data_IF_666701242638
#
_entry.id   IF_666701242638
#
_cell.length_a   1.000
_cell.length_b   1.000
_cell.length_c   1.000
_cell.angle_alpha   90.00
_cell.angle_beta   90.00
_cell.angle_gamma   90.00
#
_symmetry.space_group_name_H-M   'P 1'
#
loop_
_entity.id
_entity.type
_entity.pdbx_description
1 polymer ?
#
# COMPACT_ATOMS: atom_id res chain seq x y z
N UNK A 1 -16.59 44.87 41.89
CA UNK A 1 -16.63 45.67 40.05
C UNK A 1 -16.04 44.98 39.21
N UNK A 2 -15.81 44.02 38.92
CA UNK A 2 -14.86 43.62 37.28
C UNK A 2 -13.72 43.03 37.63
N UNK A 3 -13.13 42.02 37.29
CA UNK A 3 -13.55 40.89 36.35
C UNK A 3 -12.06 39.90 36.02
N UNK A 4 -12.08 38.94 36.45
CA UNK A 4 -11.44 38.16 35.92
C UNK A 4 -10.98 37.80 34.31
N UNK A 5 -9.30 37.51 34.34
CA UNK A 5 -9.57 36.50 33.11
C UNK A 5 -8.11 35.43 33.55
N UNK A 6 -8.88 34.18 33.87
CA UNK A 6 -7.60 33.07 33.38
C UNK A 6 -7.26 32.72 31.98
N UNK A 7 -6.12 33.16 31.02
CA UNK A 7 -5.88 32.66 30.07
C UNK A 7 -5.59 30.80 29.83
N UNK A 8 -7.10 30.35 30.20
CA UNK A 8 -7.01 28.72 29.73
C UNK A 8 -6.32 28.53 28.33
N UNK A 9 -5.32 28.48 27.69
CA UNK A 9 -4.88 28.18 26.09
C UNK A 9 -5.56 26.52 26.28
N UNK A 10 -6.55 26.50 26.04
CA UNK A 10 -7.36 25.21 25.40
C UNK A 10 -6.21 24.79 24.06
N UNK A 11 -5.50 23.39 24.72
CA UNK A 11 -4.99 22.82 23.62
C UNK A 11 -5.79 21.68 23.43
N UNK A 12 -6.50 22.12 22.07
CA UNK A 12 -7.38 21.17 21.30
C UNK A 12 -6.65 20.78 20.10
N UNK A 13 -6.20 19.35 20.46
CA UNK A 13 -5.20 18.45 19.72
C UNK A 13 -5.88 17.90 18.95
N UNK A 14 -6.41 18.86 17.97
CA UNK A 14 -6.93 18.42 16.68
C UNK A 14 -5.98 16.89 16.28
N UNK A 15 -6.52 15.70 16.49
CA UNK A 15 -5.99 14.71 15.91
C UNK A 15 -6.33 14.84 14.01
N UNK A 16 -5.81 15.39 13.36
CA UNK A 16 -5.34 15.43 11.82
C UNK A 16 -4.71 14.09 11.62
N UNK A 17 -6.18 13.06 11.22
CA UNK A 17 -5.65 11.67 10.34
C UNK A 17 -3.90 12.18 10.23
N UNK A 18 -2.98 11.57 10.46
CA UNK A 18 -1.63 12.07 9.32
C UNK A 18 -1.89 11.37 8.14
N UNK A 19 -2.31 12.72 7.14
CA UNK A 19 -2.35 11.95 5.69
C UNK A 19 -1.32 11.09 5.15
N UNK A 20 -1.57 9.66 5.23
CA UNK A 20 -0.49 9.16 4.78
C UNK A 20 -0.03 9.04 3.23
N UNK A 21 1.15 10.23 3.01
CA UNK A 21 1.52 9.98 1.65
C UNK A 21 1.59 8.61 1.57
N UNK A 22 1.52 8.46 0.05
CA UNK A 22 1.36 7.13 -0.87
C UNK A 22 2.65 6.67 -1.01
N UNK A 23 3.79 7.54 -0.94
CA UNK A 23 5.21 7.03 -0.70
C UNK A 23 5.28 6.19 0.73
N UNK A 24 4.78 6.41 1.92
CA UNK A 24 5.05 6.44 3.43
C UNK A 24 4.17 4.86 3.28
N UNK A 25 3.03 4.77 2.40
CA UNK A 25 2.52 3.62 2.87
C UNK A 25 3.55 2.66 1.27
N UNK A 26 3.49 3.03 0.69
CA UNK A 26 4.53 1.71 -0.26
C UNK A 26 5.64 1.37 0.64
N UNK A 27 6.11 2.40 1.73
CA UNK A 27 7.78 1.81 2.35
C UNK A 27 6.90 0.59 3.75
N UNK A 28 5.46 0.79 4.09
CA UNK A 28 4.99 0.47 5.22
C UNK A 28 4.69 -1.16 4.34
N UNK A 29 4.63 -1.61 3.59
CA UNK A 29 4.10 -2.51 2.75
C UNK A 29 5.50 -3.57 1.93
N UNK A 30 6.02 -3.06 2.25
CA UNK A 30 7.63 -3.82 1.55
C UNK A 30 7.69 -5.41 2.91
N UNK A 31 8.25 -6.32 2.08
CA UNK A 31 8.19 -7.80 2.92
C UNK A 31 6.55 -8.13 3.35
N UNK A 32 5.99 -7.48 2.86
CA UNK A 32 4.16 -8.01 3.34
C UNK A 32 3.46 -8.50 2.07
N UNK A 33 2.84 -9.83 2.31
CA UNK A 33 2.05 -9.79 0.95
C UNK A 33 1.18 -8.97 0.95
N UNK A 34 1.07 -8.98 -0.52
CA UNK A 34 0.31 -8.34 -1.97
C UNK A 34 -0.64 -9.29 -2.53
N UNK A 35 -1.09 -8.09 -3.18
CA UNK A 35 -2.06 -8.43 -4.27
C UNK A 35 -2.06 -7.39 -5.11
N UNK A 36 -1.14 -7.49 -6.37
CA UNK A 36 -0.73 -6.65 -7.37
C UNK A 36 -2.33 -6.57 -8.54
N UNK A 37 -2.82 -6.23 -8.95
CA UNK A 37 -3.91 -6.43 -10.08
C UNK A 37 -3.44 -5.35 -11.05
N UNK A 38 -3.43 -6.12 -12.24
CA UNK A 38 -3.11 -5.79 -13.61
C UNK A 38 -4.45 -4.92 -14.06
N UNK A 39 -4.56 -3.89 -14.89
CA UNK A 39 -5.26 -3.94 -16.21
C UNK A 39 -5.93 -4.69 -17.01
N UNK A 40 -5.36 -6.14 -17.45
CA UNK A 40 -6.01 -7.11 -17.68
C UNK A 40 -7.01 -7.53 -16.94
N UNK A 41 -7.06 -7.37 -15.70
CA UNK A 41 -8.07 -8.20 -14.38
C UNK A 41 -7.25 -9.63 -13.74
N UNK A 42 -5.40 -9.73 -14.10
CA UNK A 42 -5.37 -10.68 -13.57
C UNK A 42 -4.54 -10.22 -11.98
N UNK A 43 -4.26 -10.83 -11.19
CA UNK A 43 -3.97 -10.63 -10.08
C UNK A 43 -2.80 -11.65 -9.73
N UNK A 44 -1.57 -10.85 -9.28
CA UNK A 44 -0.09 -11.24 -8.97
C UNK A 44 -0.40 -11.36 -7.47
N UNK A 45 0.14 -12.19 -6.85
CA UNK A 45 -0.22 -12.36 -5.57
C UNK A 45 1.47 -12.69 -4.70
N UNK A 46 2.05 -11.86 -3.83
CA UNK A 46 3.65 -12.48 -3.71
C UNK A 46 4.18 -11.33 -2.29
N UNK A 47 4.77 -11.61 -2.05
CA UNK A 47 5.81 -10.72 -1.03
C UNK A 47 6.53 -9.90 -2.11
N UNK A 48 6.32 -8.57 -1.54
CA UNK A 48 6.74 -7.13 -1.70
C UNK A 48 8.14 -7.14 -1.85
N UNK A 49 9.14 -7.39 -2.66
CA UNK A 49 10.48 -6.75 -2.27
C UNK A 49 10.93 -5.57 -2.36
N UNK A 50 10.80 -4.70 -3.49
CA UNK A 50 10.72 -3.22 -3.85
C UNK A 50 9.52 -2.67 -4.86
N UNK A 51 9.40 -1.29 -4.76
CA UNK A 51 8.82 -0.77 -5.63
C UNK A 51 9.56 0.73 -5.56
N UNK A 52 9.45 1.36 -6.99
CA UNK A 52 9.72 2.83 -7.31
C UNK A 52 8.54 3.70 -7.39
N UNK A 53 8.96 5.10 -7.69
CA UNK A 53 7.52 6.46 -7.96
C UNK A 53 7.04 5.98 -9.22
N UNK A 54 7.26 5.24 -10.36
CA UNK A 54 6.76 4.78 -11.65
C UNK A 54 6.10 3.58 -10.59
N UNK A 55 5.64 2.79 -9.94
CA UNK A 55 5.37 1.85 -9.80
C UNK A 55 6.16 0.48 -10.68
N UNK A 56 7.14 0.28 -11.00
CA UNK A 56 7.27 -1.10 -10.91
C UNK A 56 7.72 -2.01 -9.96
N UNK A 57 7.44 -3.03 -9.85
CA UNK A 57 7.33 -3.75 -8.36
C UNK A 57 8.20 -4.91 -8.56
N UNK A 58 8.93 -5.27 -7.92
CA UNK A 58 9.16 -6.92 -7.63
C UNK A 58 8.57 -7.84 -6.32
N UNK A 59 8.82 -8.63 -6.81
CA UNK A 59 7.59 -9.51 -6.22
C UNK A 59 8.74 -10.79 -5.71
N UNK A 60 8.42 -11.81 -4.64
CA UNK A 60 9.41 -12.72 -4.72
C UNK A 60 7.91 -13.78 -4.23
N UNK A 61 7.90 -15.30 -4.45
CA UNK A 61 6.98 -16.28 -3.99
C UNK A 61 5.61 -16.09 -4.55
N UNK A 62 5.58 -15.67 -6.31
CA UNK A 62 4.81 -14.72 -7.29
C UNK A 62 3.77 -15.99 -7.18
N UNK A 63 2.75 -15.63 -7.16
CA UNK A 63 1.49 -16.82 -8.02
C UNK A 63 0.74 -15.92 -8.72
N UNK A 64 0.21 -16.18 -9.98
CA UNK A 64 -0.64 -15.21 -10.45
C UNK A 64 -2.10 -16.22 -10.78
N UNK A 65 -3.07 -14.91 -10.67
CA UNK A 65 -4.60 -15.85 -10.76
C UNK A 65 -5.43 -15.00 -11.44
N UNK A 66 -6.29 -15.86 -12.51
CA UNK A 66 -6.74 -15.15 -13.33
C UNK A 66 -7.99 -15.56 -12.75
N UNK A 67 -9.03 -15.36 -12.77
CA UNK A 67 -10.58 -15.25 -11.92
C UNK A 67 -10.39 -15.90 -11.05
N UNK A 68 -9.82 -15.83 -9.99
CA UNK A 68 -9.18 -16.39 -8.40
C UNK A 68 -8.88 -17.85 -9.09
N UNK A 69 -8.18 -18.13 -10.08
CA UNK A 69 -7.78 -19.65 -10.04
C UNK A 69 -6.33 -19.65 -10.14
N UNK A 70 -5.62 -19.95 -9.63
CA UNK A 70 -4.14 -20.39 -9.88
C UNK A 70 -3.85 -20.74 -11.10
N UNK A 71 -3.31 -20.29 -11.68
CA UNK A 71 -3.02 -20.14 -13.02
C UNK A 71 -0.90 -20.74 -13.05
N UNK A 72 -0.50 -19.80 -12.68
CA UNK A 72 1.03 -20.06 -12.60
C UNK A 72 1.78 -19.93 -11.04
N UNK A 73 2.91 -19.85 -11.19
CA UNK A 73 3.88 -19.81 -10.05
C UNK A 73 5.21 -19.52 -10.57
N UNK A 74 5.75 -18.40 -10.80
CA UNK A 74 6.73 -17.75 -10.97
C UNK A 74 8.03 -17.61 -10.31
N UNK A 75 7.88 -17.58 -8.44
CA UNK A 75 9.14 -17.75 -7.60
C UNK A 75 8.99 -15.76 -8.24
N UNK A 76 10.58 -15.11 -8.25
CA UNK A 76 10.93 -13.97 -8.05
C UNK A 76 10.14 -13.35 -9.67
N UNK A 77 9.37 -12.39 -9.36
CA UNK A 77 9.23 -12.36 -10.44
C UNK A 77 8.70 -9.97 -10.62
N UNK A 78 8.80 -10.07 -11.80
CA UNK A 78 9.27 -8.03 -12.10
C UNK A 78 8.29 -7.39 -12.58
N UNK A 79 7.51 -6.71 -12.00
CA UNK A 79 6.05 -6.29 -13.31
C UNK A 79 5.85 -4.68 -13.25
N UNK A 80 6.20 -4.37 -14.44
CA UNK A 80 6.12 -3.13 -15.43
C UNK A 80 4.87 -2.18 -14.46
N UNK A 81 5.28 -1.00 -13.63
CA UNK A 81 4.33 -0.23 -13.40
C UNK A 81 2.86 0.34 -13.91
N UNK A 82 3.34 0.55 -15.18
CA UNK A 82 2.29 0.98 -15.96
C UNK A 82 1.04 -0.20 -16.43
N UNK A 83 1.65 -1.08 -15.87
CA UNK A 83 0.13 -2.52 -16.51
C UNK A 83 -0.63 -2.22 -14.83
N UNK A 84 0.08 -1.78 -13.64
CA UNK A 84 -0.52 -1.56 -12.73
C UNK A 84 -2.10 -1.02 -12.37
N UNK A 85 -2.90 -1.89 -11.96
CA UNK A 85 -4.02 -0.83 -11.69
C UNK A 85 -4.37 -0.68 -10.03
N UNK A 86 -3.98 -1.78 -9.29
CA UNK A 86 -3.72 -1.29 -7.75
C UNK A 86 -2.89 -1.99 -7.21
N UNK A 87 -2.25 -1.83 -6.20
CA UNK A 87 -1.85 -2.82 -4.86
C UNK A 87 -2.60 -2.55 -3.57
N UNK A 88 -2.27 -3.93 -3.27
CA UNK A 88 -3.24 -3.73 -1.74
C UNK A 88 -2.45 -5.19 -0.81
N UNK A 89 -2.36 -4.80 0.50
CA UNK A 89 -1.88 -5.65 1.65
C UNK A 89 -2.77 -6.80 1.37
N UNK A 90 -2.24 -8.17 0.96
CA UNK A 90 -3.42 -9.60 1.79
C UNK A 90 -3.64 -9.34 3.11
N UNK A 91 -5.03 -9.02 3.57
CA UNK A 91 -5.07 -9.05 5.10
C UNK A 91 -5.25 -10.58 5.66
N UNK A 92 -4.81 -11.27 6.41
CA UNK A 92 -4.62 -12.56 7.15
C UNK A 92 -6.20 -12.66 7.61
#
# INVERSE_FOLDING_TARGET
KRRSTLHTSNNFRVNMSRRQNPSEFLKQIIGKPVVVKLNSGVDYRGILACLDGFMNIALEQTEEYNNGQLQNKYGDAFIRGNNVLYISTLKR
#
